data_IF_913977893223
#
_entry.id   IF_913977893223
#
_cell.length_a   1.000
_cell.length_b   1.000
_cell.length_c   1.000
_cell.angle_alpha   90.00
_cell.angle_beta   90.00
_cell.angle_gamma   90.00
#
_symmetry.space_group_name_H-M   'P 1'
#
loop_
_entity.id
_entity.type
_entity.pdbx_description
1 polymer ?
#
# COMPACT_ATOMS: atom_id res chain seq x y z
N UNK A 1 -16.67 14.81 -4.64
CA UNK A 1 -15.77 14.27 -4.95
C UNK A 1 -14.22 14.17 -4.94
N UNK A 2 -13.81 13.01 -4.37
CA UNK A 2 -11.96 13.57 -4.56
C UNK A 2 -11.41 12.78 -5.72
N UNK A 3 -11.17 13.84 -5.93
CA UNK A 3 -9.95 13.66 -7.67
C UNK A 3 -8.85 13.70 -7.57
N UNK A 4 -7.83 12.59 -8.06
CA UNK A 4 -6.32 12.64 -8.02
C UNK A 4 -6.04 12.27 -9.70
N UNK A 5 -4.55 13.51 -9.37
CA UNK A 5 -3.65 12.70 -10.85
C UNK A 5 -3.13 11.05 -10.89
N UNK A 6 -3.42 10.13 -11.23
CA UNK A 6 -2.84 8.81 -11.36
C UNK A 6 -1.37 8.78 -12.44
N UNK A 7 -1.45 9.32 -13.21
CA UNK A 7 -0.70 9.15 -14.56
C UNK A 7 0.52 8.44 -14.25
N UNK A 8 1.57 8.86 -13.43
CA UNK A 8 2.35 7.89 -12.90
C UNK A 8 2.11 6.68 -12.49
N UNK A 9 1.06 6.21 -11.42
CA UNK A 9 0.92 5.04 -11.08
C UNK A 9 0.65 4.25 -11.98
N UNK A 10 -0.45 5.03 -12.74
CA UNK A 10 -1.41 4.04 -14.22
C UNK A 10 -0.13 3.47 -14.84
N UNK A 11 0.76 4.83 -15.30
CA UNK A 11 1.81 3.82 -16.22
C UNK A 11 2.46 3.42 -15.85
N UNK A 12 3.10 3.23 -14.56
CA UNK A 12 4.03 2.16 -13.70
C UNK A 12 2.87 1.18 -13.80
N UNK A 13 1.95 0.61 -13.71
CA UNK A 13 0.97 -0.61 -13.33
C UNK A 13 0.74 -1.09 -15.18
N UNK A 14 0.65 -0.69 -16.08
CA UNK A 14 0.27 -0.88 -17.19
C UNK A 14 1.77 -1.62 -18.04
N UNK A 15 3.03 -1.10 -17.63
CA UNK A 15 4.31 -1.95 -17.96
C UNK A 15 4.52 -2.82 -17.30
N UNK A 16 3.85 -2.98 -15.70
CA UNK A 16 3.99 -4.43 -14.83
C UNK A 16 3.40 -5.47 -15.34
N UNK A 17 2.26 -5.08 -15.56
CA UNK A 17 1.17 -5.61 -16.67
C UNK A 17 1.44 -6.12 -18.11
N UNK A 18 2.52 -5.70 -18.79
CA UNK A 18 2.07 -5.66 -20.31
C UNK A 18 1.36 -5.23 -21.01
N UNK A 19 0.83 -4.05 -20.48
CA UNK A 19 -0.94 -4.16 -20.91
C UNK A 19 -1.27 -3.01 -21.95
N UNK A 20 -1.22 -2.31 -22.10
CA UNK A 20 -1.65 -1.79 -23.60
C UNK A 20 -2.96 -0.66 -23.00
N UNK A 21 -3.02 1.10 -22.78
CA UNK A 21 -3.73 1.75 -23.11
C UNK A 21 -5.34 1.41 -23.83
N UNK A 22 -4.88 0.33 -25.07
CA UNK A 22 -6.75 -0.16 -25.51
C UNK A 22 -6.94 -0.85 -24.33
N UNK A 23 -6.20 -1.67 -23.99
CA UNK A 23 -6.71 -3.05 -23.43
C UNK A 23 -7.28 -2.48 -21.86
N UNK A 24 -6.55 -1.20 -21.16
CA UNK A 24 -7.28 -0.54 -20.16
C UNK A 24 -8.48 0.21 -20.32
N UNK A 25 -8.97 1.05 -21.87
CA UNK A 25 -9.93 1.47 -22.28
C UNK A 25 -11.24 0.42 -22.33
N UNK A 26 -10.47 -0.26 -23.01
CA UNK A 26 -12.17 -1.64 -23.29
C UNK A 26 -12.13 -2.10 -21.88
N UNK A 27 -11.80 -2.63 -21.07
CA UNK A 27 -11.95 -3.46 -19.76
C UNK A 27 -12.60 -2.51 -18.97
N UNK A 28 -11.87 -1.41 -18.46
CA UNK A 28 -12.86 -0.33 -17.27
C UNK A 28 -13.93 0.17 -18.39
N UNK A 29 -14.40 0.13 -19.53
CA UNK A 29 -15.56 0.79 -19.75
C UNK A 29 -15.05 2.56 -20.28
N UNK A 30 -13.82 2.58 -20.39
CA UNK A 30 -13.26 4.33 -20.81
C UNK A 30 -12.92 4.41 -21.80
N UNK A 31 -13.09 6.07 -22.48
CA UNK A 31 -13.14 6.15 -23.65
C UNK A 31 -11.29 6.27 -23.60
N UNK A 32 -11.00 5.75 -24.59
CA UNK A 32 -9.50 5.49 -24.69
C UNK A 32 -8.84 7.06 -24.83
N UNK A 33 -9.02 7.90 -25.47
CA UNK A 33 -8.45 9.47 -25.37
C UNK A 33 -9.15 10.10 -23.94
N UNK A 34 -9.49 9.48 -23.00
CA UNK A 34 -9.65 9.73 -21.97
C UNK A 34 -8.36 8.98 -20.95
N UNK A 35 -8.63 7.47 -21.23
CA UNK A 35 -7.26 6.83 -20.51
C UNK A 35 -5.92 7.30 -21.19
N UNK A 36 -5.48 7.63 -21.95
CA UNK A 36 -4.42 8.66 -22.49
C UNK A 36 -4.43 9.67 -21.71
N UNK A 37 -5.06 10.42 -21.42
CA UNK A 37 -5.00 11.78 -20.55
C UNK A 37 -5.22 11.36 -19.61
N UNK A 38 -5.66 10.77 -18.92
CA UNK A 38 -5.59 10.09 -17.50
C UNK A 38 -3.79 9.15 -17.08
N UNK A 39 -3.65 9.04 -18.32
CA UNK A 39 -1.98 8.45 -18.03
C UNK A 39 -0.75 8.71 -18.05
N UNK A 40 -1.20 10.65 -18.77
CA UNK A 40 -0.37 11.64 -19.27
C UNK A 40 -0.11 12.49 -17.37
N UNK A 41 -0.88 12.43 -17.23
CA UNK A 41 -1.61 13.23 -15.67
C UNK A 41 -2.09 14.83 -16.33
N UNK A 42 -2.76 14.68 -17.54
CA UNK A 42 -3.50 15.98 -17.53
C UNK A 42 -5.09 16.07 -17.30
N UNK A 43 -5.54 14.77 -17.00
CA UNK A 43 -6.80 15.19 -16.51
C UNK A 43 -6.91 14.15 -14.96
N UNK A 44 -7.28 14.96 -13.83
CA UNK A 44 -7.39 13.71 -12.56
C UNK A 44 -8.77 12.87 -13.14
N UNK A 45 -8.56 11.56 -12.18
CA UNK A 45 -9.20 10.36 -11.83
C UNK A 45 -10.25 10.65 -10.73
N UNK A 46 -11.62 10.18 -10.96
CA UNK A 46 -12.29 10.21 -9.69
C UNK A 46 -11.90 8.97 -8.90
N UNK A 47 -12.41 8.48 -7.89
CA UNK A 47 -12.25 7.36 -7.06
C UNK A 47 -13.16 6.28 -7.25
N UNK A 48 -14.34 6.37 -8.20
CA UNK A 48 -15.03 5.38 -8.76
C UNK A 48 -13.98 5.04 -10.14
N UNK A 49 -13.67 5.61 -10.86
CA UNK A 49 -12.98 5.50 -12.01
C UNK A 49 -11.77 4.71 -11.59
N UNK A 50 -11.02 5.19 -10.56
CA UNK A 50 -9.56 4.67 -10.15
C UNK A 50 -10.11 2.98 -9.53
N UNK A 51 -10.81 2.79 -8.91
CA UNK A 51 -11.65 1.34 -8.76
C UNK A 51 -11.78 0.49 -10.03
N UNK A 52 -12.43 1.05 -10.81
CA UNK A 52 -12.71 0.57 -12.24
C UNK A 52 -11.28 0.11 -13.11
N UNK A 53 -10.38 0.99 -12.90
CA UNK A 53 -8.92 0.97 -13.44
C UNK A 53 -8.08 -0.02 -12.64
N UNK A 54 -8.09 -0.31 -11.12
CA UNK A 54 -8.07 -1.09 -10.26
C UNK A 54 -8.40 -2.37 -10.33
N UNK A 55 -9.72 -2.83 -10.95
CA UNK A 55 -10.17 -3.95 -10.93
C UNK A 55 -9.54 -4.79 -12.44
N UNK A 56 -9.35 -3.78 -12.98
CA UNK A 56 -9.08 -4.26 -14.35
C UNK A 56 -7.75 -4.14 -14.42
N UNK A 57 -6.68 -3.59 -13.64
CA UNK A 57 -5.52 -3.92 -13.85
C UNK A 57 -4.89 -5.20 -12.94
N UNK A 58 -5.60 -5.57 -12.34
CA UNK A 58 -5.62 -6.50 -10.61
C UNK A 58 -3.81 -6.41 -10.46
N UNK A 59 -3.43 -5.08 -10.51
CA UNK A 59 -2.03 -4.89 -10.13
C UNK A 59 -2.00 -4.36 -8.94
N UNK A 60 -1.56 -4.92 -7.46
CA UNK A 60 -1.60 -5.09 -6.00
C UNK A 60 -0.77 -3.76 -5.93
N UNK A 61 0.29 -3.58 -6.34
CA UNK A 61 0.96 -2.71 -5.84
C UNK A 61 0.28 -0.86 -6.44
N UNK A 62 -0.30 -0.74 -7.76
CA UNK A 62 -1.15 0.02 -8.30
C UNK A 62 -2.82 0.05 -7.05
N UNK A 63 -3.20 -0.66 -6.66
CA UNK A 63 -4.19 -0.80 -5.82
C UNK A 63 -3.76 0.15 -4.78
N UNK A 64 -2.84 -0.49 -3.79
CA UNK A 64 -2.04 0.45 -2.88
C UNK A 64 -1.92 1.77 -3.05
N UNK A 65 -1.52 2.21 -3.95
CA UNK A 65 -1.11 3.35 -3.99
C UNK A 65 -2.49 4.53 -4.12
N UNK A 66 -3.45 3.90 -5.15
CA UNK A 66 -4.32 4.34 -5.11
C UNK A 66 -5.37 4.59 -4.06
N UNK A 67 -5.40 3.43 -3.14
CA UNK A 67 -5.97 3.80 -1.43
C UNK A 67 -4.94 4.77 -0.76
N UNK A 68 -3.80 4.67 -0.70
CA UNK A 68 -3.01 5.63 -0.10
C UNK A 68 -3.15 7.21 -0.93
N UNK A 69 -3.32 7.27 -2.28
CA UNK A 69 -3.48 8.92 -2.86
C UNK A 69 -4.63 8.94 -2.07
N UNK A 70 -5.74 7.89 -2.14
CA UNK A 70 -7.51 8.92 -2.06
C UNK A 70 -7.82 8.49 -0.26
N UNK A 71 -6.98 7.75 0.15
CA UNK A 71 -7.33 7.77 1.59
C UNK A 71 -6.33 7.68 2.61
N UNK A 72 -5.07 7.84 2.37
CA UNK A 72 -3.75 8.25 3.25
C UNK A 72 -3.80 6.98 3.95
N UNK A 73 -4.16 5.89 3.38
CA UNK A 73 -3.20 4.65 3.87
C UNK A 73 -1.98 4.30 3.47
N UNK A 74 -1.20 3.34 4.76
CA UNK A 74 -0.02 2.98 3.91
C UNK A 74 0.08 2.16 2.51
N UNK A 75 1.08 2.70 1.85
CA UNK A 75 1.28 1.86 0.43
C UNK A 75 2.56 1.31 0.59
N UNK A 76 2.88 0.26 -0.76
CA UNK A 76 4.32 0.12 -1.18
C UNK A 76 4.78 0.27 -0.92
N UNK A 77 6.33 0.24 -0.66
CA UNK A 77 7.25 1.09 -1.24
C UNK A 77 7.54 1.44 -3.01
N UNK A 78 7.67 2.77 -3.33
CA UNK A 78 7.85 3.08 -4.69
C UNK A 78 8.68 3.95 -5.30
N UNK A 79 9.84 4.05 -3.64
CA UNK A 79 11.42 4.59 -3.90
C UNK A 79 12.45 3.41 -5.02
N UNK A 80 13.42 4.01 -5.67
CA UNK A 80 14.23 3.52 -6.65
C UNK A 80 15.69 3.26 -6.04
N UNK A 81 15.87 3.37 -4.55
CA UNK A 81 16.74 3.27 -3.85
C UNK A 81 17.59 1.93 -3.62
N UNK A 82 16.26 1.15 -3.57
CA UNK A 82 16.47 -0.37 -3.05
C UNK A 82 16.09 -1.11 -4.00
N UNK A 83 16.93 -2.50 -4.17
CA UNK A 83 15.71 -3.54 -5.35
C UNK A 83 14.66 -3.77 -4.64
N UNK A 84 13.47 -4.22 -4.93
CA UNK A 84 12.04 -4.83 -4.58
C UNK A 84 12.10 -6.43 -4.72
N UNK A 85 13.43 -7.15 -5.41
CA UNK A 85 12.87 -8.46 -4.75
C UNK A 85 13.02 -9.15 -4.00
N UNK A 86 12.27 -10.38 -3.25
CA UNK A 86 12.02 -10.56 -2.13
C UNK A 86 12.93 -10.64 -0.87
N UNK A 87 14.01 -11.34 -0.96
CA UNK A 87 15.25 -11.06 -0.05
C UNK A 87 15.69 -10.00 0.04
N UNK A 88 16.06 -8.66 -0.76
CA UNK A 88 16.48 -7.58 -0.68
C UNK A 88 15.23 -6.83 0.37
N UNK A 89 13.54 -6.86 0.45
CA UNK A 89 12.84 -6.71 1.01
C UNK A 89 12.86 -7.25 2.26
N UNK A 90 12.85 -8.32 2.08
CA UNK A 90 12.69 -9.27 3.73
C UNK A 90 14.22 -8.74 4.86
N UNK A 91 15.52 -8.34 4.06
CA UNK A 91 16.32 -7.56 4.76
C UNK A 91 16.43 -6.51 5.40
N UNK A 92 15.53 -5.74 4.41
CA UNK A 92 15.29 -4.03 4.75
C UNK A 92 13.99 -4.38 6.17
N UNK A 93 12.87 -5.08 5.42
CA UNK A 93 12.47 -5.08 6.22
C UNK A 93 12.80 -5.83 7.89
N UNK A 94 13.96 -6.63 8.08
CA UNK A 94 14.34 -7.13 9.45
C UNK A 94 14.95 -5.82 10.11
N UNK A 95 15.80 -4.95 9.09
CA UNK A 95 16.15 -4.06 9.67
C UNK A 95 15.10 -3.13 10.67
N UNK A 96 14.12 -2.48 10.04
CA UNK A 96 13.27 -1.51 10.42
C UNK A 96 12.30 -2.61 11.66
N UNK A 97 12.10 -4.15 11.79
CA UNK A 97 11.83 -4.83 12.62
C UNK A 97 12.70 -4.34 14.12
N UNK A 98 13.85 -4.32 13.68
CA UNK A 98 14.57 -4.08 14.77
C UNK A 98 14.77 -2.84 15.93
N UNK A 99 14.82 -1.56 14.37
CA UNK A 99 14.68 -0.46 14.99
C UNK A 99 13.29 -0.05 15.71
N UNK A 100 12.56 -0.49 15.18
CA UNK A 100 10.77 -0.56 15.79
C UNK A 100 11.09 -1.21 17.43
N UNK A 101 11.53 -2.65 17.29
CA UNK A 101 11.84 -3.04 18.65
C UNK A 101 12.68 -2.21 19.57
N UNK A 102 13.53 -1.35 19.12
CA UNK A 102 14.38 -0.89 20.26
C UNK A 102 13.18 0.40 20.49
N UNK A 103 12.96 0.81 19.72
CA UNK A 103 11.69 2.13 20.34
C UNK A 103 10.78 1.89 21.50
N UNK A 104 10.16 0.08 21.07
CA UNK A 104 9.20 -0.32 22.11
C UNK A 104 9.56 -0.24 23.27
N UNK A 105 10.76 -0.74 23.57
CA UNK A 105 11.48 -0.92 24.63
C UNK A 105 11.55 0.57 25.74
N UNK A 106 11.54 1.64 25.16
CA UNK A 106 11.32 3.05 25.65
C UNK A 106 10.08 3.00 26.06
N UNK A 107 9.36 2.70 24.79
CA UNK A 107 7.63 2.94 25.18
C UNK A 107 7.08 2.16 26.31
N UNK A 108 7.41 1.02 26.53
CA UNK A 108 6.67 0.02 27.52
C UNK A 108 6.48 0.82 28.42
N UNK A 109 6.86 1.33 29.48
CA UNK A 109 6.76 2.11 30.60
C UNK A 109 5.46 2.91 30.16
N UNK A 110 5.64 4.00 29.08
CA UNK A 110 4.74 5.08 29.40
C UNK A 110 3.21 4.55 28.50
N UNK A 111 3.45 3.43 28.21
CA UNK A 111 2.18 2.71 27.67
C UNK A 111 1.28 1.88 28.51
N UNK A 112 1.84 1.27 29.70
CA UNK A 112 1.26 1.26 31.01
C UNK A 112 0.64 2.27 31.65
N UNK A 113 0.65 3.40 31.42
CA UNK A 113 0.07 4.65 32.28
C UNK A 113 -1.34 4.74 31.87
N UNK A 114 -2.18 5.52 32.61
CA UNK A 114 -3.14 6.15 31.95
C UNK A 114 -2.37 7.59 31.09
N UNK A 115 -3.61 7.75 29.92
CA UNK A 115 -3.62 8.15 28.93
C UNK A 115 -3.89 9.54 29.42
N UNK A 116 -4.17 10.13 30.56
CA UNK A 116 -4.52 11.57 30.58
C UNK A 116 -2.91 12.08 31.54
N UNK A 117 -2.63 10.92 32.05
CA UNK A 117 -1.00 11.53 32.78
C UNK A 117 0.14 11.66 32.07
N UNK A 118 -0.02 10.84 30.73
CA UNK A 118 0.96 10.73 30.22
C UNK A 118 1.61 12.23 29.35
N UNK A 119 2.43 13.07 29.96
CA UNK A 119 2.93 14.32 28.94
C UNK A 119 3.18 14.58 27.99
N UNK A 120 3.38 15.69 27.23
CA UNK A 120 4.15 15.58 25.87
C UNK A 120 5.21 15.10 25.52
N UNK A 121 6.52 15.30 26.30
CA UNK A 121 7.52 14.11 25.97
C UNK A 121 7.18 12.80 26.07
N UNK A 122 6.48 12.37 26.75
CA UNK A 122 6.44 11.17 26.61
C UNK A 122 5.12 10.44 25.49
N UNK A 123 4.45 11.30 25.15
CA UNK A 123 3.91 11.22 23.96
C UNK A 123 4.89 11.06 22.14
N UNK A 124 5.56 12.11 22.63
CA UNK A 124 6.82 12.33 21.35
C UNK A 124 7.54 10.61 21.22
N UNK A 125 7.82 10.18 22.72
CA UNK A 125 8.10 9.05 22.69
C UNK A 125 7.14 7.76 21.85
N UNK A 126 5.75 8.11 22.44
CA UNK A 126 4.93 6.87 22.09
C UNK A 126 5.37 6.94 20.29
N UNK A 127 5.34 8.43 20.19
CA UNK A 127 4.87 8.70 18.81
C UNK A 127 6.26 7.91 17.88
N UNK A 128 7.03 8.37 17.74
CA UNK A 128 8.57 7.95 17.82
C UNK A 128 8.25 6.33 17.40
N UNK A 129 8.04 5.20 18.41
CA UNK A 129 7.70 3.70 18.29
C UNK A 129 6.86 3.79 17.31
N UNK A 130 5.98 4.68 17.28
CA UNK A 130 4.59 4.23 16.18
C UNK A 130 5.15 4.75 14.46
N UNK A 131 5.92 5.64 14.52
CA UNK A 131 6.75 5.74 13.51
C UNK A 131 7.30 4.50 12.76
N UNK A 132 8.45 4.24 13.41
CA UNK A 132 9.49 3.31 13.17
C UNK A 132 8.16 1.98 12.83
N UNK A 133 6.93 1.87 13.60
CA UNK A 133 6.03 0.65 12.56
C UNK A 133 5.09 1.01 11.64
N UNK A 134 5.20 2.43 11.44
CA UNK A 134 4.44 2.55 10.02
C UNK A 134 5.54 2.60 9.00
N UNK A 135 7.10 2.38 9.55
CA UNK A 135 7.91 2.29 8.54
C UNK A 135 8.18 0.72 8.10
N UNK A 136 8.07 -0.39 9.38
CA UNK A 136 8.16 -1.52 9.36
C UNK A 136 6.67 -2.26 8.23
N UNK A 137 5.70 -1.83 8.69
CA UNK A 137 4.15 -1.92 7.97
C UNK A 137 4.25 -2.03 6.02
N UNK A 138 4.90 -0.45 6.03
CA UNK A 138 5.13 -0.33 4.82
C UNK A 138 6.46 -1.19 3.85
N UNK A 139 7.09 -1.53 4.53
CA UNK A 139 8.15 -2.30 4.01
C UNK A 139 7.62 -3.85 4.33
N UNK A 140 6.51 -4.68 5.15
CA UNK A 140 6.34 -5.97 5.14
C UNK A 140 5.16 -5.80 4.28
N UNK A 141 4.45 -4.41 4.34
CA UNK A 141 3.42 -4.54 2.64
C UNK A 141 4.19 -4.84 1.63
N UNK A 142 5.38 -4.37 1.37
CA UNK A 142 6.09 -4.16 -0.27
C UNK A 142 6.92 -5.59 -0.73
N UNK A 143 6.95 -6.58 0.70
CA UNK A 143 7.19 -7.85 0.54
C UNK A 143 6.71 -8.65 0.47
N UNK A 144 5.30 -8.69 1.16
CA UNK A 144 3.73 -9.33 0.58
C UNK A 144 3.59 -9.17 -0.75
N UNK A 145 3.62 -7.75 -1.73
CA UNK A 145 3.16 -7.93 -2.74
C UNK A 145 4.18 -8.44 -3.50
N UNK A 146 5.81 -8.03 -3.16
CA UNK A 146 6.63 -8.92 -4.08
C UNK A 146 6.59 -10.55 -3.78
N UNK A 147 6.12 -10.94 -2.92
CA UNK A 147 6.04 -12.51 -2.68
C UNK A 147 4.59 -12.94 -3.30
N UNK A 148 3.37 -12.32 -3.35
CA UNK A 148 2.03 -12.53 -4.26
C UNK A 148 2.37 -12.03 -5.86
N UNK A 149 3.25 -11.49 -5.87
CA UNK A 149 3.92 -11.22 -7.88
C UNK A 149 4.50 -12.56 -8.19
N UNK A 150 5.33 -13.25 -7.13
CA UNK A 150 6.24 -14.63 -7.91
C UNK A 150 4.86 -15.43 -7.81
N UNK A 151 3.89 -15.32 -6.89
CA UNK A 151 2.47 -16.31 -7.41
C UNK A 151 1.27 -16.21 -8.46
N UNK A 152 1.79 -15.18 -8.78
CA UNK A 152 0.91 -14.88 -9.75
C UNK A 152 -0.38 -14.18 -9.27
N UNK A 153 -0.80 -14.00 -7.63
CA UNK A 153 -1.68 -13.70 -7.50
C UNK A 153 -1.78 -12.25 -6.84
N UNK A 154 -3.40 -11.13 -6.97
CA UNK A 154 -3.18 -10.23 -6.73
C UNK A 154 -3.87 -9.95 -5.20
N UNK A 155 -2.98 -8.97 -4.49
CA UNK A 155 -3.59 -8.28 -2.99
C UNK A 155 -4.85 -8.73 -2.52
N UNK A 156 -5.89 -8.26 -3.78
CA UNK A 156 -6.71 -8.66 -3.47
C UNK A 156 -7.88 -9.59 -3.34
N UNK A 157 -6.96 -11.13 -4.58
CA UNK A 157 -7.56 -11.99 -4.51
C UNK A 157 -6.82 -12.88 -3.10
N UNK A 158 -5.53 -12.49 -2.68
CA UNK A 158 -5.09 -13.15 -1.55
C UNK A 158 -6.08 -13.02 -0.12
N UNK A 159 -6.69 -11.76 0.12
CA UNK A 159 -7.52 -11.35 0.87
C UNK A 159 -8.44 -12.26 0.92
N UNK A 160 -9.58 -11.91 -0.34
CA UNK A 160 -10.51 -12.60 -0.55
C UNK A 160 -10.29 -14.40 -0.07
N UNK A 161 -9.60 -15.04 -0.70
CA UNK A 161 -9.01 -16.73 -0.06
C UNK A 161 -9.05 -16.53 1.31
N UNK A 162 -8.38 -15.62 2.39
CA UNK A 162 -8.19 -15.43 3.76
C UNK A 162 -9.18 -15.42 4.52
N UNK A 163 -10.40 -14.42 3.82
CA UNK A 163 -11.20 -13.72 4.45
C UNK A 163 -12.45 -14.98 5.12
N UNK A 164 -12.06 -16.17 4.73
CA UNK A 164 -12.98 -17.25 5.70
C UNK A 164 -11.73 -17.69 6.68
N UNK A 165 -11.08 -17.81 6.86
CA UNK A 165 -10.18 -18.36 7.75
C UNK A 165 -9.94 -16.99 9.06
N UNK A 166 -10.02 -15.76 8.50
CA UNK A 166 -10.19 -14.68 9.63
C UNK A 166 -10.99 -14.07 10.10
N UNK A 167 -12.35 -14.79 9.71
CA UNK A 167 -13.59 -14.90 10.02
C UNK A 167 -13.79 -16.14 11.19
N UNK A 168 -12.79 -17.27 10.78
CA UNK A 168 -13.37 -18.33 11.64
C UNK A 168 -12.32 -17.99 13.02
N UNK A 169 -11.13 -17.07 13.12
CA UNK A 169 -10.33 -16.68 13.87
C UNK A 169 -11.09 -15.50 15.01
N UNK A 170 -12.11 -14.96 14.50
CA UNK A 170 -12.75 -13.74 15.35
C UNK A 170 -11.77 -12.66 14.72
N UNK A 171 -10.88 -12.98 13.69
CA UNK A 171 -9.94 -11.23 13.35
C UNK A 171 -11.18 -10.60 12.67
N UNK A 172 -11.93 -11.04 12.07
CA UNK A 172 -13.36 -9.99 11.43
C UNK A 172 -14.71 -10.69 11.28
N UNK A 173 -15.34 -9.65 11.14
CA UNK A 173 -17.34 -10.02 11.26
C UNK A 173 -17.32 -10.77 9.68
#
# INVERSE_FOLDING_TARGET
MRNALLGKPLMKSLERQELSKKYLAFDSGTPQSTVSDHTKGKQPVDVNKAIDYAVSLQDSAFNLEVAYIFFGTISSMTGDKYQRNPLALDILQLKESNERKAKKEKALDILTMNSQEISKEQKNVIFDYASEYLDEIMLETSLLVSLLDICEISITEAVNQRMSYWKQKGYMN
#
